data_IF_885787218153
#
_entry.id   IF_885787218153
#
_cell.length_a   1.000
_cell.length_b   1.000
_cell.length_c   1.000
_cell.angle_alpha   90.00
_cell.angle_beta   90.00
_cell.angle_gamma   90.00
#
_symmetry.space_group_name_H-M   'P 1'
#
loop_
_entity.id
_entity.type
_entity.pdbx_description
1 polymer ?
#
# COMPACT_ATOMS: atom_id res chain seq x y z
N UNK A 1 3.39 37.10 -4.78
CA UNK A 1 2.90 36.29 -4.22
C UNK A 1 3.37 35.15 -4.08
N UNK A 2 3.67 34.83 -2.98
CA UNK A 2 4.64 32.94 -3.12
C UNK A 2 3.58 32.29 -3.32
N UNK A 3 4.09 31.29 -3.86
CA UNK A 3 3.00 29.71 -4.20
C UNK A 3 2.33 29.41 -2.99
N UNK A 4 1.42 28.49 -2.97
CA UNK A 4 0.76 27.46 -1.95
C UNK A 4 1.78 26.63 -1.62
N UNK A 5 1.95 26.75 -0.37
CA UNK A 5 2.68 25.95 0.57
C UNK A 5 2.65 24.71 0.20
N UNK A 6 3.78 23.68 0.32
CA UNK A 6 3.82 22.20 0.24
C UNK A 6 3.82 21.41 1.33
N UNK A 7 3.20 20.21 2.15
CA UNK A 7 3.67 19.59 3.39
C UNK A 7 3.72 18.40 2.64
N UNK A 8 4.52 17.46 3.57
CA UNK A 8 4.52 16.07 3.32
C UNK A 8 4.06 15.06 4.82
N UNK A 9 4.05 14.05 4.09
CA UNK A 9 3.32 13.13 5.37
C UNK A 9 4.36 11.76 4.81
N UNK A 10 5.01 11.21 5.33
CA UNK A 10 5.39 10.21 5.45
C UNK A 10 4.63 8.57 6.15
N UNK A 11 4.87 8.12 5.85
CA UNK A 11 3.64 7.21 6.20
C UNK A 11 4.40 5.82 6.83
N UNK A 12 4.09 5.24 7.69
CA UNK A 12 4.75 3.85 8.06
C UNK A 12 2.89 2.96 8.39
N UNK A 13 2.86 1.60 8.13
CA UNK A 13 1.48 0.83 8.54
C UNK A 13 2.33 -0.23 8.95
N UNK A 14 1.92 -0.81 10.20
CA UNK A 14 2.57 -2.10 10.85
C UNK A 14 4.64 -1.71 10.93
N UNK A 15 4.63 -0.52 11.46
CA UNK A 15 6.11 -0.43 11.35
C UNK A 15 6.79 -0.36 10.07
N UNK A 16 6.36 -0.86 8.76
CA UNK A 16 6.71 -0.71 7.58
C UNK A 16 6.48 1.07 6.62
N UNK A 17 8.18 1.68 6.60
CA UNK A 17 7.39 2.44 5.76
C UNK A 17 6.67 2.39 4.41
N UNK A 18 6.04 3.06 4.01
CA UNK A 18 5.12 2.55 3.33
C UNK A 18 4.93 3.40 1.56
N UNK A 19 5.11 5.14 1.80
CA UNK A 19 4.99 6.12 1.33
C UNK A 19 5.23 7.45 1.65
N UNK A 20 4.82 8.21 0.81
CA UNK A 20 4.74 9.64 0.85
C UNK A 20 3.76 9.93 0.56
N UNK A 21 2.76 11.01 1.25
CA UNK A 21 1.80 11.77 0.98
C UNK A 21 2.55 13.23 0.70
N UNK A 22 1.87 14.12 -0.14
CA UNK A 22 2.10 15.62 -0.87
C UNK A 22 0.99 16.36 -0.47
N UNK A 23 0.76 17.07 0.18
CA UNK A 23 -0.30 18.06 0.33
C UNK A 23 -0.33 19.58 -0.25
N UNK A 24 -0.70 19.91 -0.79
CA UNK A 24 -0.88 21.79 -1.12
C UNK A 24 -1.88 22.44 -0.42
N UNK A 25 -1.86 23.03 0.43
CA UNK A 25 -2.41 24.11 1.18
C UNK A 25 -2.76 25.29 0.59
N UNK A 26 -4.07 25.55 1.16
CA UNK A 26 -5.05 27.02 0.31
C UNK A 26 -4.79 28.26 1.32
N UNK A 27 -3.31 28.70 1.17
CA UNK A 27 -3.18 29.75 2.27
C UNK A 27 -3.59 30.89 1.99
N UNK A 28 -4.15 31.09 0.49
CA UNK A 28 -4.74 32.31 0.10
C UNK A 28 -5.90 32.14 0.34
N UNK A 29 -7.36 31.38 0.76
CA UNK A 29 -8.17 31.03 0.65
C UNK A 29 -8.12 30.88 2.17
N UNK A 30 -7.96 30.33 3.10
CA UNK A 30 -7.53 29.66 4.86
C UNK A 30 -6.15 29.86 5.41
N UNK A 31 -5.61 31.45 5.04
CA UNK A 31 -4.55 31.27 5.98
C UNK A 31 -4.08 30.67 7.49
N UNK A 32 -5.13 30.99 8.43
CA UNK A 32 -4.42 30.54 10.03
C UNK A 32 -4.86 28.98 9.38
N UNK A 33 -5.97 28.61 8.94
CA UNK A 33 -6.07 26.78 8.76
C UNK A 33 -4.44 26.28 7.87
N UNK A 34 -4.27 26.82 6.94
CA UNK A 34 -3.47 26.14 6.25
C UNK A 34 -1.88 26.67 7.29
N UNK A 35 -1.63 27.74 7.60
CA UNK A 35 -0.58 27.75 8.89
C UNK A 35 -0.15 27.30 10.00
N UNK A 36 -1.60 26.82 10.43
CA UNK A 36 -1.54 25.12 11.47
C UNK A 36 -1.19 24.20 11.41
N UNK A 37 -1.75 24.20 10.25
CA UNK A 37 -1.14 22.67 9.69
C UNK A 37 0.32 22.55 9.00
N UNK A 38 0.59 23.39 8.48
CA UNK A 38 1.97 23.81 8.39
C UNK A 38 3.15 23.58 9.37
N UNK A 39 2.67 24.58 10.07
CA UNK A 39 3.67 24.86 11.58
C UNK A 39 3.30 22.86 12.41
N UNK A 40 2.66 22.43 12.38
CA UNK A 40 2.39 21.13 12.84
C UNK A 40 3.20 20.16 12.29
N UNK A 41 2.99 20.22 10.64
CA UNK A 41 4.30 19.36 9.86
C UNK A 41 5.43 19.64 10.49
N UNK A 42 6.09 20.72 10.56
CA UNK A 42 7.20 20.88 10.90
C UNK A 42 7.43 21.29 12.10
N UNK A 43 6.81 21.24 13.55
CA UNK A 43 7.30 21.25 14.49
C UNK A 43 7.58 22.62 15.19
N UNK A 44 8.03 23.67 14.47
CA UNK A 44 8.77 25.11 14.52
C UNK A 44 8.06 25.52 15.79
N UNK A 45 6.54 25.22 16.20
CA UNK A 45 5.73 26.17 17.57
C UNK A 45 6.61 25.45 19.04
N UNK A 46 7.12 24.34 18.95
CA UNK A 46 7.60 23.94 20.23
C UNK A 46 6.59 23.18 21.16
N UNK A 47 6.37 22.82 22.13
CA UNK A 47 5.54 22.49 22.83
C UNK A 47 4.19 23.12 23.42
N UNK A 48 3.35 22.52 23.23
CA UNK A 48 1.72 23.14 23.25
C UNK A 48 1.18 23.45 24.74
N UNK A 49 0.91 24.58 24.91
CA UNK A 49 0.61 25.28 26.00
C UNK A 49 0.14 24.46 27.06
N UNK A 50 -1.10 23.74 26.37
CA UNK A 50 -2.39 22.98 26.83
C UNK A 50 -2.17 21.87 26.85
N UNK A 51 -1.59 21.24 26.23
CA UNK A 51 -1.21 19.66 26.15
C UNK A 51 0.32 19.43 26.53
N UNK A 52 0.86 19.75 26.89
CA UNK A 52 2.27 19.52 26.92
C UNK A 52 3.08 18.52 26.58
N UNK A 53 2.79 18.44 24.91
CA UNK A 53 3.40 17.67 23.90
C UNK A 53 4.10 18.83 22.78
N UNK A 54 4.46 18.14 21.72
CA UNK A 54 5.45 18.80 20.59
C UNK A 54 4.02 18.98 19.63
N UNK A 55 3.85 20.43 19.47
CA UNK A 55 2.98 20.96 18.38
C UNK A 55 3.49 20.00 17.08
N UNK A 56 3.36 18.77 17.06
CA UNK A 56 3.74 18.42 15.92
C UNK A 56 3.28 16.93 15.07
N UNK A 57 3.38 16.71 13.89
CA UNK A 57 2.06 15.43 13.65
C UNK A 57 3.33 14.11 13.29
N UNK A 58 4.58 14.49 13.66
CA UNK A 58 5.65 13.36 13.43
C UNK A 58 5.64 12.39 14.88
N UNK A 59 5.21 11.17 14.31
CA UNK A 59 4.72 10.31 15.54
C UNK A 59 2.90 9.82 15.66
N UNK A 60 2.87 10.88 15.41
CA UNK A 60 0.77 10.97 15.48
C UNK A 60 -0.03 9.86 14.25
N UNK A 61 -0.49 9.37 14.86
CA UNK A 61 -1.53 8.20 14.40
C UNK A 61 -2.37 8.33 13.51
N UNK A 62 -3.28 8.04 12.45
CA UNK A 62 -4.64 7.57 11.92
C UNK A 62 -5.16 6.96 12.82
N UNK A 63 -5.77 7.41 13.76
CA UNK A 63 -7.03 6.61 14.62
C UNK A 63 -8.13 6.32 14.25
N UNK A 64 -8.66 6.77 12.55
CA UNK A 64 -9.89 6.47 12.74
C UNK A 64 -10.00 6.44 10.91
N UNK A 65 -10.25 5.27 10.30
CA UNK A 65 -10.34 4.93 9.13
C UNK A 65 -11.82 4.44 8.62
N UNK A 66 -12.03 4.98 7.65
CA UNK A 66 -13.73 4.58 7.13
C UNK A 66 -13.40 4.83 5.68
N UNK A 67 -14.01 3.23 5.17
CA UNK A 67 -13.62 2.91 3.75
C UNK A 67 -14.80 3.70 2.70
N UNK A 68 -14.43 4.48 2.06
CA UNK A 68 -15.41 4.80 0.69
C UNK A 68 -15.45 6.09 1.44
N UNK A 69 -15.12 6.99 2.42
CA UNK A 69 -15.28 8.08 3.05
C UNK A 69 -13.94 9.13 3.39
N UNK A 70 -13.20 8.32 4.28
CA UNK A 70 -11.94 9.39 5.04
C UNK A 70 -11.18 8.39 5.82
N UNK A 71 -10.02 9.15 5.95
CA UNK A 71 -8.91 8.38 6.59
C UNK A 71 -8.71 10.00 7.39
N UNK A 72 -8.58 9.91 9.19
CA UNK A 72 -8.74 10.58 9.90
C UNK A 72 -7.27 10.51 11.02
N UNK A 73 -6.60 11.27 11.25
CA UNK A 73 -5.53 11.62 11.89
C UNK A 73 -5.25 13.42 12.65
N UNK A 74 -3.66 13.35 13.46
CA UNK A 74 -4.05 14.91 13.93
C UNK A 74 -4.40 14.67 15.43
N UNK A 75 -4.61 14.08 15.94
CA UNK A 75 -4.83 13.71 17.50
C UNK A 75 -3.05 13.70 17.91
N UNK A 76 -2.52 14.62 17.92
CA UNK A 76 -1.51 14.87 18.48
C UNK A 76 -1.07 14.48 20.09
N UNK A 77 -1.91 14.71 20.86
CA UNK A 77 -1.79 14.20 22.24
C UNK A 77 -2.29 12.95 22.21
N UNK A 78 -3.34 12.21 22.83
CA UNK A 78 -3.95 10.98 23.39
C UNK A 78 -3.92 10.09 22.61
N UNK A 79 -3.86 10.51 21.10
CA UNK A 79 -3.79 9.70 20.23
C UNK A 79 -5.25 8.92 19.67
N UNK A 80 -6.29 9.02 20.28
CA UNK A 80 -7.06 8.30 19.96
C UNK A 80 -8.35 8.75 19.36
N UNK A 81 -8.54 10.42 19.36
CA UNK A 81 -9.45 11.59 18.71
C UNK A 81 -10.05 12.19 19.68
N UNK A 82 -9.39 11.65 20.90
CA UNK A 82 -9.99 12.98 22.21
C UNK A 82 -9.04 14.15 22.53
N UNK A 83 -8.20 14.24 21.97
CA UNK A 83 -7.02 15.15 22.16
C UNK A 83 -6.90 15.75 20.84
N UNK A 84 -5.75 16.87 20.75
CA UNK A 84 -5.60 17.52 20.01
C UNK A 84 -4.84 19.75 20.46
N UNK A 85 -3.96 19.73 19.57
CA UNK A 85 -4.41 21.38 20.09
C UNK A 85 -3.28 22.03 18.65
N UNK A 86 -4.67 22.93 18.58
CA UNK A 86 -3.95 23.88 17.22
C UNK A 86 -2.49 25.11 17.63
N UNK A 87 -1.80 25.88 16.82
CA UNK A 87 -1.06 26.97 17.57
C UNK A 87 -1.23 28.09 17.85
N UNK A 88 -2.52 28.28 18.02
CA UNK A 88 -3.24 29.17 18.34
C UNK A 88 -3.85 28.67 19.53
N UNK A 89 -4.00 27.72 20.29
CA UNK A 89 -4.11 27.25 21.64
C UNK A 89 -5.00 25.75 21.20
N UNK A 90 -6.06 25.76 21.94
CA UNK A 90 -7.00 24.64 22.41
C UNK A 90 -7.75 24.00 20.95
N UNK A 91 -8.30 25.26 20.59
CA UNK A 91 -9.60 25.42 19.56
C UNK A 91 -9.49 26.65 18.83
N UNK A 92 -9.40 27.12 17.32
CA UNK A 92 -9.35 28.04 16.38
C UNK A 92 -11.09 27.81 15.63
N UNK A 93 -11.25 29.09 15.03
CA UNK A 93 -12.25 29.23 14.39
C UNK A 93 -12.30 28.80 13.02
N UNK A 94 -13.71 28.67 12.20
CA UNK A 94 -14.21 27.82 11.05
C UNK A 94 -14.23 29.35 10.16
N UNK A 95 -12.29 29.25 9.48
CA UNK A 95 -11.86 30.37 8.56
C UNK A 95 -12.72 30.02 7.03
N UNK A 96 -13.02 29.18 6.60
CA UNK A 96 -14.12 29.23 5.58
C UNK A 96 -14.94 27.76 4.79
N UNK A 97 -16.09 27.86 4.87
CA UNK A 97 -16.83 26.89 4.90
C UNK A 97 -17.76 26.54 3.23
N UNK A 98 -17.10 27.27 2.32
CA UNK A 98 -17.81 27.79 0.59
C UNK A 98 -17.17 26.79 0.11
N UNK A 99 -15.90 26.30 0.17
CA UNK A 99 -14.77 25.10 -0.13
C UNK A 99 -15.67 23.91 0.09
N UNK A 100 -16.04 23.24 -1.09
CA UNK A 100 -16.23 21.44 -0.68
C UNK A 100 -15.31 20.26 -0.87
N UNK A 101 -16.03 19.43 -0.33
CA UNK A 101 -15.42 18.10 -0.30
C UNK A 101 -16.08 17.70 -1.50
N UNK A 102 -15.21 17.90 -2.51
CA UNK A 102 -16.17 17.50 -3.95
C UNK A 102 -15.74 16.31 -4.25
N UNK A 103 -14.16 16.01 -4.05
CA UNK A 103 -13.66 14.66 -4.08
C UNK A 103 -12.78 13.87 -3.44
N UNK A 104 -12.04 13.02 -3.76
CA UNK A 104 -11.20 12.63 -3.27
C UNK A 104 -9.73 13.17 -2.64
N UNK A 105 -9.22 13.03 -1.59
CA UNK A 105 -7.69 13.77 -1.19
C UNK A 105 -8.15 15.36 -1.33
N UNK A 106 -8.98 16.12 -0.83
CA UNK A 106 -9.57 16.75 0.01
C UNK A 106 -8.78 16.70 1.61
N UNK A 107 -8.23 17.66 1.86
CA UNK A 107 -7.65 17.96 3.18
C UNK A 107 -8.58 19.06 3.96
N UNK A 108 -9.39 18.38 5.16
CA UNK A 108 -9.98 19.46 5.96
C UNK A 108 -9.79 18.82 7.42
N UNK A 109 -10.22 20.17 8.41
CA UNK A 109 -10.42 20.00 9.65
C UNK A 109 -11.16 19.36 10.50
N UNK A 110 -11.32 18.12 11.33
CA UNK A 110 -12.23 17.57 12.51
C UNK A 110 -12.19 18.55 13.55
N UNK A 111 -13.45 18.46 13.62
CA UNK A 111 -14.13 19.21 15.09
C UNK A 111 -15.39 19.00 15.33
N UNK A 112 -15.28 19.49 16.97
CA UNK A 112 -16.95 19.02 17.27
C UNK A 112 -17.69 19.56 17.86
N UNK A 113 -17.89 20.31 16.55
CA UNK A 113 -19.03 21.44 16.36
C UNK A 113 -18.08 22.82 15.91
N UNK A 114 -19.14 23.29 15.75
CA UNK A 114 -18.81 24.95 14.95
C UNK A 114 -17.21 25.35 15.71
N UNK A 115 -16.58 26.12 15.19
CA UNK A 115 -15.24 27.03 15.62
C UNK A 115 -14.65 25.94 16.45
N UNK A 116 -13.92 24.84 16.67
CA UNK A 116 -13.65 24.32 17.42
C UNK A 116 -12.53 23.08 16.65
N UNK A 117 -11.93 23.97 15.59
CA UNK A 117 -10.79 23.28 15.14
C UNK A 117 -9.90 22.99 16.17
N UNK A 118 -8.83 22.15 16.05
CA UNK A 118 -7.52 21.96 16.51
C UNK A 118 -6.46 21.52 15.64
N UNK A 119 -5.90 20.02 16.00
CA UNK A 119 -5.05 19.47 15.25
C UNK A 119 -5.56 18.71 14.41
N UNK A 120 -6.48 18.18 14.38
CA UNK A 120 -6.94 16.43 14.13
C UNK A 120 -7.89 17.20 12.38
N UNK A 121 -7.60 16.44 11.65
CA UNK A 121 -7.41 16.75 10.57
C UNK A 121 -8.11 15.00 9.37
N UNK A 122 -8.56 15.07 8.68
CA UNK A 122 -9.14 13.85 7.63
C UNK A 122 -8.82 14.31 6.03
N UNK A 123 -8.21 13.63 5.64
CA UNK A 123 -8.00 13.01 4.47
C UNK A 123 -9.00 12.29 3.51
N UNK A 124 -9.98 13.21 2.60
CA UNK A 124 -11.30 11.87 2.05
C UNK A 124 -11.13 11.22 1.24
N UNK A 125 -11.23 9.63 0.82
CA UNK A 125 -10.66 8.90 0.09
C UNK A 125 -12.21 8.96 -1.14
N UNK A 126 -13.48 9.52 -0.69
CA UNK A 126 -14.60 10.07 -2.17
C UNK A 126 -14.84 11.33 -1.77
N UNK A 127 -16.47 11.92 -2.46
CA UNK A 127 -16.88 13.34 -2.85
C UNK A 127 -17.52 13.21 -1.52
N UNK A 128 -17.80 13.75 -0.39
CA UNK A 128 -18.34 13.68 0.55
C UNK A 128 -19.08 15.22 1.13
N UNK A 129 -19.83 15.57 0.29
CA UNK A 129 -21.23 16.62 0.53
C UNK A 129 -21.76 16.75 1.48
N UNK A 130 -22.09 15.51 2.64
CA UNK A 130 -22.96 16.17 3.74
C UNK A 130 -22.15 16.59 4.65
N UNK A 131 -20.42 16.48 4.40
CA UNK A 131 -19.19 17.52 5.46
C UNK A 131 -19.75 18.76 4.78
N UNK A 132 -20.07 19.37 3.91
CA UNK A 132 -19.93 21.03 2.99
C UNK A 132 -20.82 21.68 4.40
N UNK A 133 -20.06 22.74 4.55
CA UNK A 133 -20.78 23.69 5.51
C UNK A 133 -20.39 24.02 6.61
N UNK A 134 -19.77 22.74 6.97
CA UNK A 134 -19.58 21.94 8.62
C UNK A 134 -18.02 22.18 8.89
N UNK A 135 -17.45 21.58 7.99
CA UNK A 135 -15.82 21.34 8.23
C UNK A 135 -15.14 22.18 7.32
N UNK A 136 -14.07 22.60 7.20
CA UNK A 136 -12.84 23.66 6.52
C UNK A 136 -12.13 22.65 5.73
N UNK A 137 -11.93 22.74 4.32
CA UNK A 137 -11.11 22.25 3.79
C UNK A 137 -10.33 23.79 3.35
N UNK A 138 -9.59 22.67 3.78
CA UNK A 138 -8.18 23.72 3.84
C UNK A 138 -6.62 23.45 2.69
N UNK A 139 -7.09 22.15 2.25
CA UNK A 139 -5.77 21.51 1.22
C UNK A 139 -6.42 20.99 0.31
N UNK A 140 -5.61 19.84 -0.24
CA UNK A 140 -5.61 18.62 -1.12
C UNK A 140 -4.42 18.10 -1.48
N UNK A 141 -4.51 16.82 -1.26
CA UNK A 141 -3.35 15.62 -1.72
C UNK A 141 -3.26 15.98 -3.39
N UNK A 142 -1.75 16.45 -3.27
CA UNK A 142 -1.21 16.64 -4.57
C UNK A 142 -0.18 14.99 -5.16
N UNK A 143 0.07 14.42 -4.49
CA UNK A 143 0.98 13.46 -4.93
C UNK A 143 1.17 12.05 -3.60
N UNK A 144 0.86 10.83 -3.97
CA UNK A 144 0.65 10.21 -2.79
C UNK A 144 -0.86 9.51 -2.43
N UNK A 145 -1.80 9.86 -3.03
CA UNK A 145 -3.37 9.42 -3.04
C UNK A 145 -3.42 8.08 -2.97
N UNK A 146 -2.28 7.10 -3.61
CA UNK A 146 -2.53 5.62 -3.72
C UNK A 146 -2.08 5.22 -2.38
N UNK A 147 -1.00 6.30 -1.59
CA UNK A 147 -0.72 5.72 -0.15
C UNK A 147 -1.67 5.92 1.22
N UNK A 148 -2.63 6.98 0.48
CA UNK A 148 -3.99 7.19 1.21
C UNK A 148 -4.85 5.91 1.18
N UNK A 149 -4.97 5.32 0.28
CA UNK A 149 -5.35 4.40 -0.12
C UNK A 149 -5.55 3.41 0.41
N UNK A 150 -4.29 3.00 0.75
CA UNK A 150 -2.94 1.89 1.26
C UNK A 150 -3.44 2.07 3.07
N UNK A 151 -3.68 3.57 3.44
CA UNK A 151 -4.42 3.27 4.62
C UNK A 151 -5.69 3.26 4.38
N UNK A 152 -6.87 3.75 3.97
CA UNK A 152 -7.65 2.81 3.83
C UNK A 152 -8.34 1.53 3.57
N UNK A 153 -7.92 0.72 3.37
CA UNK A 153 -8.05 -0.53 3.13
C UNK A 153 -7.05 -1.53 4.24
N UNK A 154 -6.09 -0.52 5.39
CA UNK A 154 -5.93 -1.39 6.09
C UNK A 154 -7.26 -2.11 7.17
N UNK A 155 -7.12 -3.51 7.87
CA UNK A 155 -7.46 -3.56 8.38
C UNK A 155 -8.78 -3.08 9.96
N UNK A 156 -9.71 -2.75 10.23
CA UNK A 156 -10.29 -2.50 11.01
C UNK A 156 -10.94 -2.94 12.06
N UNK A 157 -10.68 -2.48 13.39
CA UNK A 157 -10.89 -3.53 14.56
C UNK A 157 -12.22 -2.03 15.14
N UNK A 158 -12.09 -2.06 16.51
CA UNK A 158 -13.01 -1.48 17.17
C UNK A 158 -13.00 0.00 17.18
N UNK A 159 -14.13 0.15 17.12
CA UNK A 159 -14.16 1.65 16.85
C UNK A 159 -13.87 2.01 15.22
N UNK A 160 -13.82 2.09 14.48
CA UNK A 160 -12.79 2.33 13.18
C UNK A 160 -11.97 2.89 13.33
N UNK A 161 -10.95 2.38 14.22
CA UNK A 161 -9.42 2.20 14.41
C UNK A 161 -9.03 1.25 13.59
N UNK A 162 -7.90 1.52 12.96
CA UNK A 162 -6.63 0.32 12.36
C UNK A 162 -6.18 -0.39 13.53
N UNK A 163 -6.23 -1.81 13.27
CA UNK A 163 -5.55 -3.25 13.96
C UNK A 163 -4.07 -3.14 13.80
N UNK A 164 -3.10 -2.46 12.57
CA UNK A 164 -2.00 -2.25 12.29
C UNK A 164 -1.63 -0.90 12.83
N UNK A 165 -0.59 -0.22 13.17
CA UNK A 165 0.01 1.11 13.80
C UNK A 165 0.10 1.58 12.24
N UNK A 166 -0.44 3.05 11.95
CA UNK A 166 -0.74 3.94 10.71
C UNK A 166 -0.59 5.22 11.10
N UNK A 167 0.95 5.16 11.43
CA UNK A 167 1.48 6.07 11.87
C UNK A 167 2.10 7.27 10.66
N UNK A 168 2.29 8.70 10.63
CA UNK A 168 3.40 9.95 10.28
C UNK A 168 4.42 9.79 10.64
N UNK A 169 5.31 8.84 10.10
CA UNK A 169 7.02 8.91 10.77
C UNK A 169 7.76 9.57 10.46
N UNK A 170 7.51 10.52 9.49
CA UNK A 170 8.03 11.83 9.45
C UNK A 170 7.25 13.07 8.99
N UNK A 171 7.36 14.26 8.92
CA UNK A 171 6.16 15.45 7.96
C UNK A 171 7.69 16.66 8.10
N UNK A 172 6.72 17.13 7.35
CA UNK A 172 7.22 18.93 6.81
C UNK A 172 6.82 19.41 5.95
N UNK A 173 7.37 20.61 5.54
CA UNK A 173 7.53 21.70 4.73
C UNK A 173 8.41 21.26 3.20
N UNK A 174 7.99 21.48 1.94
CA UNK A 174 8.89 21.11 1.10
C UNK A 174 8.79 22.65 0.65
N UNK A 175 10.38 23.08 0.70
CA UNK A 175 10.49 24.76 -0.40
C UNK A 175 10.32 24.78 -1.62
N UNK A 176 10.30 25.92 -1.40
CA UNK A 176 9.61 26.36 -3.10
C UNK A 176 10.73 25.61 -4.49
N UNK A 177 10.41 24.79 -5.30
CA UNK A 177 11.18 24.55 -6.50
C UNK A 177 11.95 23.27 -5.94
N UNK A 178 11.91 22.90 -4.77
CA UNK A 178 12.75 21.30 -4.35
C UNK A 178 11.74 20.49 -4.72
N UNK A 179 12.44 19.17 -5.15
CA UNK A 179 11.88 17.84 -5.46
C UNK A 179 10.64 17.58 -4.15
N UNK A 180 9.46 16.84 -4.39
CA UNK A 180 8.78 16.86 -3.50
C UNK A 180 8.86 15.17 -2.87
N UNK A 181 9.99 14.90 -3.03
CA UNK A 181 10.78 13.67 -3.29
C UNK A 181 10.06 11.87 -2.95
N UNK A 182 8.79 12.17 -4.15
CA UNK A 182 7.89 10.36 -4.30
C UNK A 182 9.40 9.44 -5.50
N UNK A 183 10.11 10.54 -5.69
CA UNK A 183 10.76 9.49 -6.56
C UNK A 183 11.94 9.05 -6.01
N UNK A 184 12.71 7.80 -5.96
CA UNK A 184 13.45 7.28 -5.30
C UNK A 184 13.49 7.39 -4.00
N UNK A 185 12.19 7.25 -3.71
CA UNK A 185 11.83 7.61 -2.00
C UNK A 185 12.72 6.41 -0.91
N UNK A 186 12.90 4.98 -1.09
CA UNK A 186 13.29 4.27 -0.42
C UNK A 186 14.84 4.32 -0.34
N UNK A 187 15.53 5.16 -1.55
CA UNK A 187 16.88 5.16 -1.95
C UNK A 187 17.29 4.22 -2.14
N UNK A 188 16.66 3.11 -3.39
CA UNK A 188 17.42 1.66 -3.68
C UNK A 188 17.79 2.36 -5.68
N UNK A 189 17.65 3.18 -5.64
CA UNK A 189 17.59 3.35 -7.37
C UNK A 189 16.58 3.28 -8.09
N UNK A 190 15.30 3.24 -7.49
CA UNK A 190 14.29 3.12 -8.88
C UNK A 190 13.49 4.87 -8.59
N UNK A 191 13.86 5.05 -9.97
CA UNK A 191 13.31 6.35 -10.42
C UNK A 191 11.94 6.65 -10.60
N UNK A 192 11.15 5.80 -10.64
CA UNK A 192 9.72 5.94 -10.52
C UNK A 192 8.78 5.72 -9.29
N UNK A 193 7.58 6.82 -9.51
CA UNK A 193 7.07 6.70 -8.24
C UNK A 193 6.56 5.58 -8.11
N UNK A 194 6.22 5.63 -6.91
CA UNK A 194 5.36 4.02 -6.39
C UNK A 194 4.09 4.05 -6.79
N UNK A 195 3.26 4.96 -7.31
CA UNK A 195 1.79 5.20 -8.12
C UNK A 195 2.27 6.15 -9.40
N UNK A 196 1.82 5.15 -10.45
CA UNK A 196 2.12 5.40 -12.19
C UNK A 196 1.43 6.94 -12.06
N UNK A 197 0.31 7.27 -11.37
CA UNK A 197 -0.50 8.89 -11.43
C UNK A 197 0.17 9.91 -10.76
N UNK A 198 0.86 9.44 -10.25
CA UNK A 198 2.25 10.16 -9.38
C UNK A 198 3.16 10.97 -10.26
N UNK A 199 3.44 10.14 -11.45
CA UNK A 199 4.62 11.05 -12.60
C UNK A 199 3.83 12.28 -12.89
N UNK A 200 5.22 12.77 -13.24
CA UNK A 200 4.39 14.38 -13.48
C UNK A 200 5.00 14.69 -14.54
N UNK A 201 5.45 13.94 -15.56
CA UNK A 201 5.09 13.79 -17.20
C UNK A 201 4.77 12.07 -17.29
N UNK A 202 3.94 11.75 -17.71
CA UNK A 202 3.32 10.23 -18.32
C UNK A 202 3.80 10.51 -20.24
N UNK A 203 4.55 9.02 -20.31
CA UNK A 203 4.68 9.05 -21.77
C UNK A 203 3.36 8.49 -22.32
N UNK A 204 3.16 8.71 -23.58
CA UNK A 204 1.74 8.14 -24.32
C UNK A 204 2.44 6.99 -25.37
N UNK A 205 3.48 6.59 -25.23
CA UNK A 205 3.93 5.36 -25.69
C UNK A 205 4.25 4.30 -24.80
N UNK A 206 3.59 3.28 -25.21
CA UNK A 206 2.98 1.72 -24.77
C UNK A 206 5.44 1.51 -24.36
N UNK A 207 5.63 1.40 -25.18
CA UNK A 207 7.59 1.17 -25.19
C UNK A 207 7.60 1.51 -24.11
N UNK A 208 7.84 2.60 -23.73
CA UNK A 208 8.19 3.75 -22.09
C UNK A 208 8.02 2.63 -21.06
N UNK A 209 6.61 2.54 -21.26
CA UNK A 209 5.78 1.71 -19.81
C UNK A 209 5.93 0.41 -19.69
N UNK A 210 6.20 -0.34 -20.87
CA UNK A 210 6.99 -1.68 -20.60
C UNK A 210 8.24 -1.95 -20.50
N UNK A 211 9.20 -0.74 -20.99
CA UNK A 211 10.42 -0.84 -20.13
C UNK A 211 10.14 -0.07 -18.79
N UNK A 212 9.62 0.25 -18.14
CA UNK A 212 9.44 0.70 -16.59
C UNK A 212 9.17 -0.35 -16.10
N UNK A 213 8.18 -1.05 -16.12
CA UNK A 213 7.52 -2.17 -15.39
C UNK A 213 8.93 -3.14 -16.17
N UNK A 214 9.53 -3.49 -16.59
CA UNK A 214 10.47 -4.48 -16.53
C UNK A 214 11.57 -3.85 -15.10
N UNK A 215 12.33 -2.35 -15.93
CA UNK A 215 12.76 -2.10 -14.35
C UNK A 215 12.27 -2.08 -13.41
N UNK A 216 11.07 -2.16 -12.82
CA UNK A 216 11.06 -1.82 -11.70
C UNK A 216 10.25 -3.65 -11.14
N UNK A 217 10.15 -4.44 -12.30
CA UNK A 217 10.46 -6.31 -11.88
C UNK A 217 11.87 -6.59 -11.85
N UNK A 218 12.50 -5.88 -12.28
CA UNK A 218 13.91 -6.05 -11.78
C UNK A 218 14.97 -5.62 -10.69
N UNK A 219 14.36 -4.47 -10.02
CA UNK A 219 14.45 -3.65 -8.64
C UNK A 219 14.12 -4.87 -7.94
N UNK A 220 12.82 -5.38 -7.54
CA UNK A 220 12.19 -6.62 -7.19
C UNK A 220 12.89 -8.05 -7.21
N UNK A 221 13.50 -8.21 -8.30
CA UNK A 221 14.55 -9.64 -8.09
C UNK A 221 15.69 -9.08 -7.71
N UNK A 222 16.41 -8.08 -7.54
CA UNK A 222 17.22 -7.37 -6.85
C UNK A 222 17.41 -7.49 -5.22
N UNK A 223 16.39 -6.56 -4.83
CA UNK A 223 15.56 -7.02 -3.01
C UNK A 223 15.51 -8.80 -3.09
N UNK A 224 14.75 -9.36 -3.57
CA UNK A 224 14.71 -10.40 -3.88
C UNK A 224 16.31 -11.75 -3.70
N UNK A 225 17.08 -11.33 -4.25
CA UNK A 225 18.40 -11.97 -4.30
C UNK A 225 19.40 -11.32 -2.74
N UNK A 226 18.61 -10.57 -2.32
CA UNK A 226 19.49 -9.61 -1.06
C UNK A 226 18.76 -10.30 0.15
N UNK A 227 17.82 -11.04 -0.52
CA UNK A 227 16.54 -11.94 0.79
C UNK A 227 15.65 -10.99 1.48
N UNK A 228 15.55 -9.35 1.16
CA UNK A 228 14.23 -8.64 1.26
C UNK A 228 13.41 -8.83 0.23
N UNK A 229 12.64 -9.59 0.96
CA UNK A 229 11.13 -10.08 0.30
C UNK A 229 9.85 -9.33 0.64
N UNK A 230 9.84 -8.24 1.42
CA UNK A 230 9.19 -7.41 1.79
C UNK A 230 8.86 -6.21 0.43
N UNK A 231 10.80 -5.81 0.43
CA UNK A 231 11.03 -4.51 -0.63
C UNK A 231 10.28 -5.27 -1.60
N UNK A 232 10.74 -6.41 -2.10
CA UNK A 232 10.96 -7.49 -3.74
C UNK A 232 9.27 -7.43 -3.95
N UNK A 233 8.22 -7.97 -2.85
CA UNK A 233 6.91 -7.97 -3.14
C UNK A 233 6.22 -5.96 -2.98
N UNK A 234 6.78 -5.38 -2.27
CA UNK A 234 6.36 -3.99 -3.09
C UNK A 234 6.92 -3.66 -4.20
N UNK A 235 8.13 -3.72 -4.80
CA UNK A 235 8.23 -3.48 -6.08
C UNK A 235 7.51 -4.67 -7.28
N UNK A 236 7.28 -6.15 -6.67
CA UNK A 236 6.71 -6.44 -7.59
C UNK A 236 4.77 -5.96 -7.81
N UNK A 237 4.06 -5.70 -7.19
CA UNK A 237 3.17 -4.68 -6.76
C UNK A 237 3.32 -3.56 -7.48
N UNK A 238 4.34 -2.90 -7.47
CA UNK A 238 4.18 -1.90 -7.96
C UNK A 238 4.69 -2.05 -9.49
N UNK A 239 5.38 -3.38 -9.68
CA UNK A 239 5.13 -3.26 -11.12
C UNK A 239 3.94 -3.72 -11.79
N UNK A 240 2.99 -4.49 -10.81
CA UNK A 240 1.95 -4.69 -11.69
C UNK A 240 0.97 -3.16 -11.42
N UNK A 241 1.37 -2.50 -10.86
CA UNK A 241 0.17 -1.22 -10.89
C UNK A 241 0.68 -0.42 -12.66
N UNK A 242 1.79 -0.40 -12.87
CA UNK A 242 2.69 -0.13 -14.01
C UNK A 242 1.66 -0.58 -15.37
N UNK A 243 2.23 -2.19 -15.08
CA UNK A 243 1.32 -2.80 -16.13
C UNK A 243 0.00 -2.67 -16.33
N UNK A 244 -0.83 -2.64 -15.51
CA UNK A 244 -2.10 -1.74 -15.68
C UNK A 244 -2.32 -1.02 -16.64
N UNK A 245 -1.68 0.16 -16.34
CA UNK A 245 -1.36 1.30 -17.24
C UNK A 245 -0.66 1.22 -18.26
N UNK A 246 -0.17 -0.29 -18.82
CA UNK A 246 -0.03 -0.46 -20.46
C UNK A 246 -1.09 -0.84 -21.41
N UNK A 247 -1.84 -1.68 -20.36
CA UNK A 247 -3.83 -2.24 -21.01
C UNK A 247 -4.52 -0.79 -21.18
N UNK A 248 -4.17 0.38 -20.84
CA UNK A 248 -4.70 1.49 -21.19
C UNK A 248 -4.02 2.42 -22.47
N UNK A 249 -2.83 1.91 -23.54
CA UNK A 249 -2.14 2.46 -24.13
C UNK A 249 -3.09 2.43 -25.20
N UNK A 250 -2.52 2.88 -26.39
CA UNK A 250 -3.36 2.69 -27.61
C UNK A 250 -1.88 1.52 -28.68
N UNK A 251 -2.29 1.08 -29.69
CA UNK A 251 -1.41 0.41 -30.25
C UNK A 251 -0.89 -0.71 -29.89
N UNK A 252 -1.76 -1.89 -28.97
CA UNK A 252 -1.74 -3.24 -28.26
C UNK A 252 -2.22 -3.92 -29.44
N UNK A 253 -1.27 -4.74 -30.25
CA UNK A 253 -1.46 -5.63 -31.06
C UNK A 253 -1.76 -7.14 -30.18
N UNK A 254 -1.80 -8.07 -31.36
CA UNK A 254 -1.74 -9.28 -30.67
C UNK A 254 -0.54 -9.90 -29.91
N UNK A 255 0.36 -9.76 -30.44
CA UNK A 255 2.24 -9.93 -29.73
C UNK A 255 2.44 -9.38 -28.55
N UNK A 256 2.18 -7.96 -29.07
CA UNK A 256 2.05 -7.38 -27.76
C UNK A 256 0.73 -7.69 -26.39
N UNK A 257 0.39 -7.79 -26.54
CA UNK A 257 -0.91 -8.51 -25.22
C UNK A 257 -0.60 -9.78 -24.65
N UNK A 258 0.14 -10.56 -25.89
CA UNK A 258 1.16 -11.94 -25.58
C UNK A 258 2.25 -11.45 -24.27
N UNK A 259 3.00 -10.27 -24.87
CA UNK A 259 3.98 -10.33 -24.24
C UNK A 259 3.80 -9.59 -22.46
N UNK A 260 2.14 -8.92 -22.34
CA UNK A 260 2.50 -8.34 -20.80
C UNK A 260 1.38 -9.19 -20.56
N UNK A 261 0.79 -10.10 -20.75
CA UNK A 261 0.29 -11.50 -19.87
C UNK A 261 1.84 -12.08 -19.48
N UNK A 262 2.24 -12.54 -20.20
CA UNK A 262 3.60 -13.13 -20.32
C UNK A 262 4.10 -12.52 -18.57
N UNK A 263 4.47 -11.22 -19.01
CA UNK A 263 4.93 -10.72 -17.97
C UNK A 263 4.70 -10.29 -16.69
N UNK A 264 2.87 -9.83 -16.74
CA UNK A 264 2.26 -10.12 -15.51
C UNK A 264 2.81 -11.64 -15.04
N UNK A 265 2.37 -12.44 -15.81
CA UNK A 265 2.31 -13.85 -14.98
C UNK A 265 3.82 -14.28 -14.32
N UNK A 266 4.77 -13.69 -15.04
CA UNK A 266 6.27 -13.54 -14.80
C UNK A 266 5.80 -12.82 -12.95
N UNK A 267 5.74 -11.97 -12.72
CA UNK A 267 5.45 -10.96 -11.56
C UNK A 267 4.67 -11.77 -10.87
N UNK A 268 3.58 -12.47 -10.96
CA UNK A 268 2.75 -12.46 -10.35
C UNK A 268 3.36 -14.14 -9.70
N UNK A 269 4.31 -14.61 -10.10
CA UNK A 269 5.15 -15.88 -9.65
C UNK A 269 6.10 -15.15 -8.89
N UNK A 270 7.14 -14.36 -9.48
CA UNK A 270 7.91 -13.66 -8.29
C UNK A 270 7.15 -13.53 -7.22
N UNK A 271 6.14 -12.69 -7.07
CA UNK A 271 5.29 -12.24 -5.99
C UNK A 271 4.55 -13.67 -4.87
N UNK A 272 4.70 -14.66 -5.88
CA UNK A 272 4.18 -15.66 -4.71
C UNK A 272 5.33 -16.50 -4.17
N UNK A 273 6.91 -16.54 -4.56
CA UNK A 273 7.92 -17.28 -3.73
C UNK A 273 8.32 -15.98 -3.00
N UNK A 274 7.65 -14.84 -3.05
CA UNK A 274 7.87 -13.60 -1.30
C UNK A 274 7.05 -14.13 -0.64
N UNK A 275 5.70 -14.00 -1.01
CA UNK A 275 4.86 -14.51 -0.17
C UNK A 275 5.31 -16.16 0.79
N UNK A 276 5.39 -16.54 0.16
CA UNK A 276 6.08 -17.71 0.38
C UNK A 276 7.29 -18.30 1.70
N UNK A 277 8.26 -17.09 1.30
CA UNK A 277 9.80 -16.93 2.09
C UNK A 277 8.85 -16.09 3.45
N UNK A 278 7.45 -15.12 3.34
CA UNK A 278 7.09 -14.40 4.18
C UNK A 278 5.55 -15.49 5.22
N UNK A 279 5.50 -16.26 4.47
CA UNK A 279 4.45 -17.26 5.25
C UNK A 279 3.42 -16.98 4.80
N UNK A 280 3.36 -15.89 4.30
CA UNK A 280 2.00 -15.72 3.56
C UNK A 280 1.34 -16.90 2.70
N UNK A 281 0.62 -18.08 3.03
CA UNK A 281 0.36 -19.27 2.37
C UNK A 281 -0.67 -18.42 1.27
N UNK A 282 -1.64 -18.19 1.93
CA UNK A 282 -2.90 -17.95 1.41
C UNK A 282 -2.37 -16.76 -0.09
N UNK A 283 -2.25 -15.80 0.19
CA UNK A 283 -1.46 -14.89 -0.74
C UNK A 283 -0.82 -15.93 -2.06
N UNK A 284 0.28 -16.18 -1.36
CA UNK A 284 0.95 -17.18 -2.68
C UNK A 284 0.19 -17.74 -3.31
N UNK A 285 -0.64 -18.80 -2.98
CA UNK A 285 -1.61 -19.43 -3.95
C UNK A 285 -2.46 -18.79 -4.58
N UNK A 286 -3.35 -17.37 -4.77
CA UNK A 286 -3.79 -16.39 -4.84
C UNK A 286 -2.94 -16.25 -6.29
N UNK A 287 -1.83 -16.03 -5.84
CA UNK A 287 -0.96 -14.97 -7.13
C UNK A 287 -0.62 -15.95 -7.49
N UNK A 288 0.03 -17.19 -7.68
CA UNK A 288 -0.28 -18.86 -8.21
C UNK A 288 -1.15 -18.63 -8.90
N UNK A 289 -2.26 -18.52 -9.10
CA UNK A 289 -3.57 -18.73 -9.50
C UNK A 289 -3.46 -17.57 -10.70
N UNK A 290 -3.42 -16.33 -10.37
CA UNK A 290 -3.20 -15.66 -11.21
C UNK A 290 -2.26 -15.43 -12.41
N UNK A 291 -1.43 -16.15 -11.72
CA UNK A 291 0.07 -16.59 -12.58
C UNK A 291 -0.40 -17.68 -13.68
N UNK A 292 -1.18 -18.08 -13.34
CA UNK A 292 -1.78 -19.43 -14.28
C UNK A 292 -3.45 -19.30 -14.80
N UNK A 293 -3.97 -17.90 -15.03
CA UNK A 293 -5.16 -18.00 -15.61
C UNK A 293 -4.97 -17.36 -17.04
N UNK A 294 -4.35 -16.93 -17.39
CA UNK A 294 -4.28 -16.74 -19.45
C UNK A 294 -3.86 -18.39 -19.56
N UNK A 295 -3.23 -19.16 -19.13
CA UNK A 295 -3.18 -20.33 -19.79
C UNK A 295 -2.23 -20.34 -20.12
N UNK A 296 -1.10 -20.09 -19.61
CA UNK A 296 0.56 -19.72 -20.04
C UNK A 296 1.04 -21.22 -19.53
N UNK A 297 1.47 -22.19 -19.99
CA UNK A 297 2.30 -23.76 -19.37
C UNK A 297 3.65 -23.24 -18.20
N UNK A 298 3.12 -22.44 -17.15
CA UNK A 298 3.77 -22.00 -16.32
C UNK A 298 4.46 -23.08 -15.36
N UNK A 299 5.58 -23.65 -14.88
CA UNK A 299 6.06 -24.67 -14.55
C UNK A 299 6.60 -24.33 -12.77
N UNK A 300 6.86 -23.17 -13.05
CA UNK A 300 7.44 -22.22 -12.07
C UNK A 300 6.14 -21.77 -11.07
N UNK A 301 5.21 -21.13 -11.82
CA UNK A 301 4.26 -21.22 -10.92
C UNK A 301 3.39 -22.37 -10.25
N UNK A 302 2.71 -23.41 -10.84
CA UNK A 302 2.59 -24.63 -10.28
C UNK A 302 3.13 -25.05 -9.21
N UNK A 303 4.84 -25.49 -9.28
CA UNK A 303 5.38 -26.10 -8.53
C UNK A 303 5.42 -24.69 -6.79
N UNK A 304 5.55 -23.37 -7.60
CA UNK A 304 4.65 -22.59 -6.04
C UNK A 304 3.53 -23.11 -5.31
N UNK A 305 2.88 -23.51 -6.17
CA UNK A 305 1.49 -23.44 -5.66
C UNK A 305 1.74 -24.82 -4.81
N UNK A 306 1.99 -26.13 -5.54
CA UNK A 306 2.36 -27.25 -5.01
C UNK A 306 3.15 -26.70 -3.51
N UNK A 307 4.27 -26.09 -3.22
CA UNK A 307 4.51 -25.39 -2.42
C UNK A 307 3.78 -25.02 -1.06
N UNK A 308 2.84 -24.00 -1.51
CA UNK A 308 1.55 -23.35 -0.93
C UNK A 308 0.91 -24.45 -0.06
N UNK A 309 0.60 -25.24 -0.89
CA UNK A 309 -0.05 -26.13 -0.19
C UNK A 309 0.12 -27.34 0.39
N UNK A 310 1.51 -27.90 0.23
CA UNK A 310 2.29 -28.79 1.04
C UNK A 310 2.23 -27.51 2.13
N UNK A 311 2.47 -26.31 2.43
CA UNK A 311 2.53 -25.82 4.04
C UNK A 311 1.47 -25.78 4.54
N UNK A 312 0.16 -25.47 3.46
CA UNK A 312 -1.39 -25.63 3.77
C UNK A 312 -1.56 -26.77 4.46
N UNK A 313 -0.78 -27.96 4.57
CA UNK A 313 -1.26 -29.35 5.08
C UNK A 313 -1.89 -29.68 3.62
N UNK A 314 -2.42 -29.00 2.52
CA UNK A 314 -3.22 -29.88 1.53
C UNK A 314 -2.29 -30.84 0.43
N UNK A 315 -1.91 -31.92 0.93
CA UNK A 315 -1.09 -32.95 0.13
C UNK A 315 -1.86 -33.33 -1.03
N UNK A 316 -3.08 -33.72 -0.77
CA UNK A 316 -3.45 -34.21 -1.83
C UNK A 316 -3.46 -32.75 -3.50
N UNK A 317 -3.96 -31.69 -3.05
CA UNK A 317 -3.71 -30.76 -4.25
C UNK A 317 -2.51 -30.65 -4.34
N UNK A 318 -1.62 -30.69 -3.28
CA UNK A 318 0.36 -30.20 -4.07
C UNK A 318 0.82 -31.16 -4.76
N UNK A 319 0.35 -32.39 -4.53
CA UNK A 319 0.92 -33.65 -5.56
C UNK A 319 0.24 -33.55 -6.96
N UNK A 320 -0.64 -32.99 -6.98
CA UNK A 320 -1.33 -32.37 -8.33
C UNK A 320 -0.81 -31.52 -9.24
N UNK A 321 -0.39 -30.45 -8.00
CA UNK A 321 0.22 -29.23 -8.49
C UNK A 321 1.57 -29.74 -9.14
N UNK A 322 1.87 -30.25 -8.71
CA UNK A 322 3.42 -30.80 -8.50
C UNK A 322 4.04 -31.63 -9.81
N UNK A 323 3.16 -32.58 -9.56
CA UNK A 323 2.61 -33.55 -11.40
C UNK A 323 2.58 -32.44 -12.54
N UNK A 324 1.50 -31.35 -12.50
CA UNK A 324 1.23 -30.65 -13.89
C UNK A 324 2.35 -30.36 -13.55
N UNK A 325 3.30 -29.54 -12.97
CA UNK A 325 4.57 -29.01 -13.00
C UNK A 325 5.67 -30.02 -13.57
N UNK A 326 5.75 -31.31 -13.11
CA UNK A 326 6.56 -32.02 -13.99
C UNK A 326 5.78 -32.40 -15.24
N UNK A 327 5.15 -32.45 -15.58
CA UNK A 327 4.13 -32.84 -17.13
C UNK A 327 5.13 -31.78 -18.25
N UNK A 328 5.05 -30.52 -17.54
CA UNK A 328 6.17 -29.24 -18.34
C UNK A 328 7.27 -29.55 -18.40
N UNK A 329 8.29 -29.82 -16.76
CA UNK A 329 9.24 -29.59 -16.98
C UNK A 329 9.86 -31.43 -16.33
N UNK A 330 9.79 -31.81 -17.38
CA UNK A 330 9.97 -33.64 -16.38
C UNK A 330 11.27 -33.75 -16.21
N UNK A 331 12.52 -33.05 -16.37
CA UNK A 331 13.88 -32.91 -16.14
C UNK A 331 14.43 -32.11 -14.92
N UNK A 332 13.24 -31.37 -14.20
CA UNK A 332 13.51 -30.61 -12.81
C UNK A 332 13.83 -31.32 -11.76
N UNK A 333 15.30 -30.91 -10.85
CA UNK A 333 15.38 -32.38 -10.11
C UNK A 333 14.77 -31.77 -8.80
N UNK A 334 14.29 -29.96 -8.57
CA UNK A 334 13.76 -29.71 -7.60
C UNK A 334 12.25 -30.21 -7.67
N UNK A 335 11.61 -29.99 -8.32
CA UNK A 335 9.93 -30.05 -8.69
C UNK A 335 9.71 -31.91 -8.53
N UNK A 336 10.95 -32.94 -9.10
CA UNK A 336 10.85 -34.31 -8.65
C UNK A 336 10.94 -35.01 -7.07
N UNK A 337 11.53 -33.54 -6.36
CA UNK A 337 12.07 -34.22 -5.24
C UNK A 337 10.80 -33.87 -3.97
N UNK A 338 10.00 -32.49 -4.08
CA UNK A 338 9.24 -32.27 -3.88
C UNK A 338 7.84 -32.90 -4.39
N UNK A 339 7.75 -33.39 -5.22
CA UNK A 339 6.42 -34.34 -5.75
C UNK A 339 6.90 -35.78 -5.07
N UNK A 340 7.89 -36.71 -5.03
CA UNK A 340 7.90 -37.44 -4.36
C UNK A 340 7.85 -37.49 -2.61
N UNK A 341 8.45 -36.50 -2.13
CA UNK A 341 7.90 -35.89 -0.68
C UNK A 341 6.59 -35.84 -0.32
N UNK A 342 5.77 -35.43 -1.40
CA UNK A 342 4.31 -34.63 -1.76
C UNK A 342 3.96 -36.62 -1.37
N UNK A 343 4.25 -37.43 -2.27
CA UNK A 343 3.38 -39.25 -2.29
C UNK A 343 3.66 -39.59 -1.42
N UNK A 344 4.88 -39.48 -0.63
CA UNK A 344 5.58 -40.00 0.47
C UNK A 344 4.31 -39.84 1.80
N UNK A 345 4.29 -38.76 1.59
CA UNK A 345 3.10 -38.16 2.52
C UNK A 345 1.45 -38.85 2.54
N UNK A 346 1.34 -39.10 1.91
CA UNK A 346 0.23 -39.17 1.08
C UNK A 346 0.13 -41.07 1.52
N UNK A 347 0.86 -41.51 1.04
CA UNK A 347 1.26 -42.86 1.53
C UNK A 347 1.63 -43.01 3.07
N UNK A 348 1.83 -42.44 3.83
CA UNK A 348 2.52 -42.32 5.31
C UNK A 348 0.92 -42.49 5.97
N UNK A 349 0.13 -41.07 5.63
CA UNK A 349 -1.25 -41.06 5.71
C UNK A 349 -2.16 -42.50 5.95
N UNK A 350 -1.91 -42.93 4.43
CA UNK A 350 -2.88 -43.85 4.30
C UNK A 350 -2.37 -45.47 5.48
N UNK A 351 -1.19 -45.51 5.43
CA UNK A 351 -0.80 -46.53 6.47
C UNK A 351 -1.01 -46.26 7.74
N UNK A 352 -1.19 -45.25 8.37
CA UNK A 352 -1.49 -44.98 9.51
C UNK A 352 -2.71 -44.91 9.55
N UNK A 353 -3.82 -44.68 8.99
CA UNK A 353 -5.31 -44.97 8.65
C UNK A 353 -5.75 -46.58 8.53
N UNK A 354 -4.67 -47.22 7.62
CA UNK A 354 -5.07 -48.93 7.66
C UNK A 354 -4.93 -49.26 9.42
N UNK A 355 -3.63 -48.57 9.76
CA UNK A 355 -2.97 -48.93 11.26
C UNK A 355 -4.27 -48.41 12.43
N UNK A 356 -4.70 -47.76 12.34
CA UNK A 356 -5.66 -47.49 13.33
C UNK A 356 -6.88 -47.89 13.42
N UNK A 357 -7.59 -48.24 12.07
CA UNK A 357 -8.44 -49.25 11.35
C UNK A 357 -8.36 -50.69 11.72
N UNK A 358 -7.43 -51.19 11.75
CA UNK A 358 -6.84 -52.25 12.02
C UNK A 358 -7.16 -52.32 13.61
N UNK A 359 -6.45 -51.57 14.70
CA UNK A 359 -7.30 -51.21 16.41
C UNK A 359 -7.69 -51.39 16.38
N UNK A 360 -9.73 -50.88 15.41
CA UNK A 360 -10.18 -50.66 16.64
C UNK A 360 -11.67 -51.94 16.05
N UNK A 361 -10.74 -53.10 15.39
CA UNK A 361 -11.39 -54.40 15.65
C UNK A 361 -10.61 -55.28 15.93
N UNK A 362 -9.55 -55.42 16.83
CA UNK A 362 -8.50 -55.84 17.72
C UNK A 362 -9.13 -55.40 19.11
#
# INVERSE_FOLDING_TARGET
>A
MGGRPKCFLDITIGGELEGRIVVELYNDIVPKTAENFRALCTGEKGIGPNTGVPLHYKGCRFHRVIKSFMVQGGDISAGDGTGGESIYGLKFEDENLELRHERKGMLSMANTGPNTNGSQFFITTTRTSHLDGKYVVFGRVIKGMGVVRSIEHVTMGDNDCPTDDVLISDCGEIPEGADVGITNFFKDGDLYPDWPADLDNSSSELSWWVTSVDLIKGYGNECFKKQDYKMALKKYRKALRYLDVCWEKEGIDEDRSVYLRKMKAQIFTNSSACKLKLGDLKGALLDTDFALRDGEDNAKALFRQGQAHMALNDIDAAVESFKKALDLEPNDGAIKKEFTAAKKKIADRLNQERKAFAKMFT
#
